data_IF_165409166344
#
_entry.id   IF_165409166344
#
_cell.length_a   1.000
_cell.length_b   1.000
_cell.length_c   1.000
_cell.angle_alpha   90.00
_cell.angle_beta   90.00
_cell.angle_gamma   90.00
#
_symmetry.space_group_name_H-M   'P 1'
#
loop_
_entity.id
_entity.type
_entity.pdbx_description
1 polymer ?
#
# COMPACT_ATOMS: atom_id res chain seq x y z
N UNK A 1 11.91 -2.90 -23.92
CA UNK A 1 13.41 -2.50 -24.28
C UNK A 1 13.90 -1.60 -23.36
N UNK A 2 13.52 -0.51 -23.69
CA UNK A 2 13.55 1.03 -22.67
C UNK A 2 13.93 0.52 -21.39
N UNK A 3 12.92 -0.06 -20.56
CA UNK A 3 12.76 -0.09 -19.37
C UNK A 3 14.22 -0.92 -18.73
N UNK A 4 14.58 -2.14 -19.98
CA UNK A 4 15.69 -2.83 -19.26
C UNK A 4 17.06 -2.07 -19.14
N UNK A 5 17.40 -0.90 -20.51
CA UNK A 5 18.44 -0.22 -20.49
C UNK A 5 18.06 0.58 -19.40
N UNK A 6 17.28 1.55 -19.05
CA UNK A 6 17.58 2.50 -18.08
C UNK A 6 17.54 1.35 -16.62
N UNK A 7 17.32 0.41 -16.43
CA UNK A 7 18.00 -0.57 -15.47
C UNK A 7 19.52 -0.15 -15.56
N UNK A 8 20.01 -0.80 -16.59
CA UNK A 8 21.30 -1.10 -16.95
C UNK A 8 22.09 -0.11 -16.68
N UNK A 9 21.66 1.04 -17.22
CA UNK A 9 22.33 2.65 -17.09
C UNK A 9 21.98 3.39 -15.77
N UNK A 10 21.17 3.39 -15.12
CA UNK A 10 21.07 3.84 -13.88
C UNK A 10 20.76 3.10 -12.41
N UNK A 11 20.54 1.95 -12.65
CA UNK A 11 20.05 0.97 -11.53
C UNK A 11 21.17 -0.27 -11.10
N UNK A 12 21.68 -0.59 -12.61
CA UNK A 12 22.75 -1.49 -11.98
C UNK A 12 24.01 -1.14 -11.85
N UNK A 13 24.31 -0.03 -12.01
CA UNK A 13 25.30 0.34 -11.07
C UNK A 13 25.88 0.09 -10.10
N UNK A 14 24.81 0.65 -9.24
CA UNK A 14 24.67 0.95 -7.62
C UNK A 14 23.75 -0.44 -6.78
N UNK A 15 23.72 -1.23 -7.58
CA UNK A 15 23.40 -2.72 -7.09
C UNK A 15 24.49 -3.43 -6.88
N UNK A 16 24.25 -3.68 -4.82
CA UNK A 16 25.59 -5.22 -4.81
C UNK A 16 25.53 -6.37 -5.13
N UNK A 17 26.05 -7.29 -5.60
CA UNK A 17 26.72 -8.41 -6.29
C UNK A 17 25.56 -9.42 -6.08
N UNK A 18 24.97 -9.54 -5.10
CA UNK A 18 23.86 -10.11 -4.54
C UNK A 18 22.23 -9.88 -5.58
N UNK A 19 22.13 -8.56 -5.45
CA UNK A 19 21.02 -8.05 -6.06
C UNK A 19 21.00 -8.02 -7.66
N UNK A 20 22.03 -7.40 -8.49
CA UNK A 20 22.53 -7.79 -9.80
C UNK A 20 22.33 -9.33 -9.96
N UNK A 21 23.17 -10.19 -9.68
CA UNK A 21 23.02 -11.68 -9.90
C UNK A 21 21.68 -12.32 -9.93
N UNK A 22 20.60 -11.77 -8.82
CA UNK A 22 19.35 -11.98 -8.66
C UNK A 22 18.34 -11.42 -9.68
N UNK A 23 18.87 -10.41 -10.75
CA UNK A 23 17.49 -9.45 -11.29
C UNK A 23 18.47 -10.01 -12.90
N UNK A 24 19.27 -9.93 -13.00
CA UNK A 24 20.07 -10.91 -14.10
C UNK A 24 19.73 -12.46 -14.26
N UNK A 25 19.61 -12.62 -13.10
CA UNK A 25 19.34 -14.35 -13.24
C UNK A 25 18.22 -14.97 -13.79
N UNK A 26 17.42 -16.21 -13.56
CA UNK A 26 16.43 -16.44 -14.36
C UNK A 26 15.48 -16.90 -12.93
N UNK A 27 14.19 -17.04 -13.61
CA UNK A 27 13.01 -17.55 -12.68
C UNK A 27 13.16 -18.77 -12.93
N UNK A 28 12.14 -19.30 -12.46
CA UNK A 28 11.62 -21.04 -12.37
C UNK A 28 11.65 -21.87 -13.67
N UNK A 29 10.73 -20.50 -14.57
CA UNK A 29 10.37 -20.98 -15.98
C UNK A 29 11.42 -20.49 -16.91
N UNK A 30 12.71 -20.87 -16.56
CA UNK A 30 14.16 -20.24 -17.59
C UNK A 30 13.64 -18.40 -17.62
N UNK A 31 12.98 -17.79 -17.81
CA UNK A 31 12.64 -16.22 -17.86
C UNK A 31 13.66 -15.02 -17.15
N UNK A 32 14.78 -14.64 -17.54
CA UNK A 32 15.24 -13.49 -17.29
C UNK A 32 14.54 -12.69 -16.22
N UNK A 33 14.79 -12.49 -15.07
CA UNK A 33 13.63 -11.62 -13.85
C UNK A 33 13.93 -10.38 -14.55
N UNK A 34 14.96 -9.65 -15.27
CA UNK A 34 15.04 -8.00 -15.59
C UNK A 34 13.97 -7.89 -16.27
N UNK A 35 13.10 -8.74 -16.89
CA UNK A 35 12.26 -8.79 -18.29
C UNK A 35 11.35 -8.63 -17.35
N UNK A 36 10.67 -8.09 -15.81
CA UNK A 36 10.10 -7.74 -15.32
C UNK A 36 9.75 -6.54 -15.60
N UNK A 37 10.95 -5.54 -15.47
CA UNK A 37 10.76 -4.21 -16.20
C UNK A 37 10.47 -3.42 -17.17
N UNK A 38 10.45 -5.01 -18.21
CA UNK A 38 9.99 -4.63 -19.90
C UNK A 38 8.40 -4.89 -19.98
N UNK A 39 8.18 -5.87 -19.10
CA UNK A 39 6.68 -5.92 -18.98
C UNK A 39 5.61 -5.32 -18.27
N UNK A 40 5.75 -4.29 -17.40
CA UNK A 40 5.17 -3.72 -16.65
C UNK A 40 5.04 -4.25 -15.10
N UNK A 41 5.96 -3.63 -14.20
CA UNK A 41 5.98 -4.62 -12.26
C UNK A 41 4.89 -4.58 -12.12
N UNK A 42 3.50 -4.31 -12.36
CA UNK A 42 2.82 -4.12 -11.34
C UNK A 42 1.87 -5.23 -12.25
N UNK A 43 2.51 -6.21 -13.48
CA UNK A 43 2.01 -7.64 -13.99
C UNK A 43 2.48 -8.44 -13.56
N UNK A 44 3.59 -8.50 -12.55
CA UNK A 44 4.41 -9.12 -12.38
C UNK A 44 4.50 -9.46 -10.79
N UNK A 45 5.42 -10.81 -10.17
CA UNK A 45 5.26 -10.93 -8.72
C UNK A 45 4.20 -11.61 -7.90
N UNK A 46 4.10 -11.66 -6.42
CA UNK A 46 2.97 -12.32 -6.10
C UNK A 46 1.86 -10.99 -6.37
N UNK A 47 1.88 -10.16 -6.53
CA UNK A 47 1.11 -9.22 -6.16
C UNK A 47 -0.06 -8.96 -7.27
N UNK A 48 1.02 -8.37 -7.94
CA UNK A 48 0.64 -8.62 -10.21
C UNK A 48 -0.04 -10.17 -10.16
N UNK A 49 0.15 -11.02 -10.06
CA UNK A 49 -0.31 -12.35 -10.30
C UNK A 49 -1.66 -12.48 -9.85
N UNK A 50 -2.09 -12.23 -8.39
CA UNK A 50 -2.93 -12.12 -7.63
C UNK A 50 -3.76 -11.18 -8.48
N UNK A 51 -3.49 -10.02 -8.64
CA UNK A 51 -4.75 -8.89 -9.37
C UNK A 51 -4.82 -9.52 -10.17
N UNK A 52 -4.29 -9.92 -11.33
CA UNK A 52 -4.40 -11.30 -12.58
C UNK A 52 -5.02 -12.24 -12.48
N UNK A 53 -4.99 -12.96 -11.02
CA UNK A 53 -6.20 -14.93 -11.30
C UNK A 53 -7.43 -13.76 -10.83
N UNK A 54 -7.67 -12.72 -9.93
CA UNK A 54 -8.85 -11.82 -9.37
C UNK A 54 -9.91 -11.67 -9.98
N UNK A 55 -9.29 -10.89 -11.34
CA UNK A 55 -9.46 -10.21 -12.81
C UNK A 55 -10.22 -11.21 -13.87
N UNK A 56 -9.46 -12.27 -13.92
CA UNK A 56 -9.95 -14.06 -14.84
C UNK A 56 -11.08 -14.09 -14.11
N UNK A 57 -10.97 -14.48 -12.56
CA UNK A 57 -11.87 -14.72 -12.05
C UNK A 57 -13.63 -13.66 -11.95
N UNK A 58 -13.29 -12.75 -12.33
CA UNK A 58 -14.16 -11.91 -12.27
C UNK A 58 -14.97 -11.92 -13.62
N UNK A 59 -13.52 -12.00 -14.47
CA UNK A 59 -14.40 -12.02 -16.20
C UNK A 59 -15.54 -13.38 -16.45
N UNK A 60 -14.65 -14.32 -15.81
CA UNK A 60 -15.59 -15.89 -15.26
C UNK A 60 -17.33 -16.19 -14.85
N UNK A 61 -17.40 -14.60 -13.84
CA UNK A 61 -18.51 -14.01 -14.14
C UNK A 61 -19.11 -13.23 -14.69
N UNK A 62 -19.04 -12.62 -15.63
CA UNK A 62 -18.92 -11.63 -16.28
C UNK A 62 -18.72 -10.25 -15.90
N UNK A 63 -17.87 -9.82 -14.85
CA UNK A 63 -17.45 -8.52 -14.59
C UNK A 63 -15.62 -8.19 -15.13
N UNK A 64 -16.51 -7.50 -15.58
CA UNK A 64 -14.54 -7.32 -16.36
C UNK A 64 -14.50 -5.84 -15.63
N UNK A 65 -13.36 -5.84 -14.83
CA UNK A 65 -12.70 -4.70 -13.80
C UNK A 65 -12.43 -3.58 -14.40
N UNK A 66 -12.22 -3.50 -15.93
CA UNK A 66 -11.55 -2.39 -16.91
C UNK A 66 -12.78 -1.31 -17.16
N UNK A 67 -13.79 -2.29 -17.10
CA UNK A 67 -15.00 -1.27 -17.95
C UNK A 67 -15.10 -0.21 -16.43
N UNK A 68 -15.08 -0.38 -15.87
CA UNK A 68 -14.87 0.71 -14.49
C UNK A 68 -14.05 1.77 -14.44
N UNK A 69 -12.77 2.00 -15.72
CA UNK A 69 -12.38 3.02 -15.52
C UNK A 69 -13.06 3.72 -17.42
N UNK A 70 -14.18 3.62 -17.29
CA UNK A 70 -14.92 4.39 -18.48
C UNK A 70 -15.23 5.49 -17.65
N UNK A 71 -15.84 5.39 -16.68
CA UNK A 71 -16.40 6.10 -15.91
C UNK A 71 -16.40 7.69 -15.85
N UNK A 72 -17.13 8.42 -16.19
CA UNK A 72 -17.02 10.06 -16.30
C UNK A 72 -17.06 10.88 -15.00
N UNK A 73 -17.82 9.88 -14.28
CA UNK A 73 -18.27 10.99 -12.40
C UNK A 73 -18.26 9.37 -11.51
N UNK A 74 -18.24 9.98 -10.35
CA UNK A 74 -17.82 9.57 -9.07
C UNK A 74 -20.06 9.22 -9.33
N UNK A 75 -21.21 9.25 -9.63
CA UNK A 75 -22.36 8.82 -9.55
C UNK A 75 -22.22 7.64 -10.86
N UNK A 76 -21.61 8.00 -11.80
CA UNK A 76 -21.21 6.80 -12.99
C UNK A 76 -20.79 5.18 -12.16
N UNK A 77 -18.93 6.09 -11.71
CA UNK A 77 -18.37 4.96 -10.65
C UNK A 77 -19.56 3.94 -9.90
N UNK A 78 -20.12 4.89 -8.79
CA UNK A 78 -21.32 3.84 -8.31
C UNK A 78 -22.43 3.06 -9.21
N UNK A 79 -23.04 3.66 -9.69
CA UNK A 79 -23.71 2.72 -10.67
C UNK A 79 -23.00 1.48 -11.06
N UNK A 80 -22.31 1.82 -11.56
CA UNK A 80 -21.39 0.91 -11.84
C UNK A 80 -20.90 -0.42 -11.17
N UNK A 81 -20.34 0.04 -10.18
CA UNK A 81 -20.13 -0.69 -8.80
C UNK A 81 -21.37 -1.74 -8.09
N UNK A 82 -21.95 -0.21 -8.18
CA UNK A 82 -23.95 -1.35 -7.58
C UNK A 82 -24.14 -2.47 -8.37
N UNK A 83 -24.22 -2.14 -9.90
CA UNK A 83 -24.73 -3.50 -10.75
C UNK A 83 -24.00 -4.24 -10.98
N UNK A 84 -22.37 -4.07 -10.71
CA UNK A 84 -21.77 -4.95 -11.59
C UNK A 84 -20.45 -5.54 -10.62
N UNK A 85 -20.46 -5.07 -9.52
CA UNK A 85 -19.32 -4.98 -8.51
C UNK A 85 -19.76 -5.70 -7.33
N UNK A 86 -20.54 -5.23 -6.60
CA UNK A 86 -21.55 -5.52 -5.13
C UNK A 86 -21.90 -7.07 -5.55
N UNK A 87 -22.81 -7.08 -6.59
CA UNK A 87 -23.12 -8.31 -6.41
C UNK A 87 -22.12 -9.87 -6.35
N UNK A 88 -21.06 -9.40 -6.85
CA UNK A 88 -19.95 -9.81 -7.30
C UNK A 88 -19.85 -10.95 -5.29
N UNK A 89 -19.62 -10.12 -4.82
CA UNK A 89 -19.15 -10.14 -3.23
C UNK A 89 -19.99 -11.04 -2.44
N UNK A 90 -21.53 -11.62 -2.98
CA UNK A 90 -22.57 -11.96 -2.56
C UNK A 90 -22.38 -13.58 -3.11
N UNK A 91 -21.75 -13.90 -4.09
CA UNK A 91 -21.50 -15.37 -4.88
C UNK A 91 -21.30 -16.35 -3.81
N UNK A 92 -21.67 -17.03 -3.55
CA UNK A 92 -21.61 -18.36 -2.45
C UNK A 92 -19.95 -18.72 -2.76
N UNK A 93 -19.63 -18.72 -4.15
CA UNK A 93 -17.67 -19.48 -4.26
C UNK A 93 -17.04 -18.03 -3.71
N UNK A 94 -17.23 -16.49 -4.25
CA UNK A 94 -16.43 -15.76 -3.67
C UNK A 94 -16.12 -15.26 -2.20
N UNK A 95 -17.38 -15.69 -1.59
CA UNK A 95 -17.74 -15.62 0.34
C UNK A 95 -16.49 -17.50 0.55
N UNK A 96 -16.97 -18.28 0.17
CA UNK A 96 -16.15 -19.35 0.50
C UNK A 96 -14.69 -18.90 0.01
N UNK A 97 -14.10 -18.87 -0.96
CA UNK A 97 -12.57 -18.21 -0.98
C UNK A 97 -11.99 -17.48 -0.15
N UNK A 98 -12.66 -16.21 -0.36
CA UNK A 98 -12.43 -15.15 0.66
C UNK A 98 -12.01 -15.63 2.19
N UNK A 99 -13.16 -16.41 2.74
CA UNK A 99 -13.48 -16.85 4.12
C UNK A 99 -11.44 -17.88 4.44
N UNK A 100 -11.34 -18.68 3.04
CA UNK A 100 -10.09 -18.99 3.54
C UNK A 100 -9.21 -17.95 4.43
N UNK A 101 -8.14 -18.46 5.19
CA UNK A 101 -7.72 -17.41 5.85
C UNK A 101 -6.54 -17.36 4.63
N UNK A 102 -5.44 -18.18 4.47
CA UNK A 102 -4.81 -18.30 2.84
C UNK A 102 -4.79 -17.21 1.89
N UNK A 103 -6.50 -16.88 1.18
CA UNK A 103 -6.63 -16.41 0.13
C UNK A 103 -6.18 -15.28 -0.04
N UNK A 104 -5.65 -14.20 1.10
CA UNK A 104 -5.28 -13.05 0.91
C UNK A 104 -3.95 -13.04 0.41
N UNK A 105 -3.16 -14.25 1.22
CA UNK A 105 -1.63 -14.51 0.94
C UNK A 105 -1.22 -13.82 -0.26
N UNK A 106 -1.63 -13.77 -1.29
CA UNK A 106 -1.19 -12.96 -2.68
C UNK A 106 -1.72 -11.86 -2.90
N UNK A 107 -2.03 -10.87 -1.67
CA UNK A 107 -2.05 -9.86 -1.24
C UNK A 107 -1.02 -8.82 -0.40
N UNK A 108 -0.05 -9.81 0.33
CA UNK A 108 1.05 -10.02 1.17
C UNK A 108 -0.09 -10.13 2.71
N UNK A 109 -1.00 -10.09 2.65
CA UNK A 109 -1.33 -10.31 4.27
C UNK A 109 -1.87 -11.94 4.60
N UNK A 110 -0.56 -11.68 5.60
CA UNK A 110 -0.66 -13.49 6.09
C UNK A 110 -2.00 -13.85 7.19
N UNK A 111 -1.84 -15.14 7.15
CA UNK A 111 -2.91 -15.60 8.02
C UNK A 111 -3.24 -15.42 9.44
N UNK A 112 -2.12 -14.89 10.22
CA UNK A 112 -2.42 -14.08 11.51
C UNK A 112 -2.76 -12.80 11.34
N UNK A 113 -2.78 -11.92 10.78
CA UNK A 113 -3.85 -10.31 10.10
C UNK A 113 -4.99 -10.98 9.65
N UNK A 114 -5.48 -12.09 9.00
CA UNK A 114 -6.81 -12.38 8.68
C UNK A 114 -7.98 -12.04 9.70
N UNK A 115 -7.52 -12.32 10.80
CA UNK A 115 -8.74 -12.02 11.67
C UNK A 115 -8.74 -10.65 12.39
N UNK A 116 -8.02 -9.84 12.39
CA UNK A 116 -7.54 -8.16 12.66
C UNK A 116 -8.18 -7.52 11.45
N UNK A 117 -7.60 -7.89 10.33
CA UNK A 117 -8.21 -7.03 8.67
C UNK A 117 -9.70 -7.24 9.06
N UNK A 118 -10.96 -8.46 9.40
CA UNK A 118 -11.86 -8.99 8.93
C UNK A 118 -12.38 -8.40 10.47
N UNK A 119 -11.85 -7.82 11.60
CA UNK A 119 -12.89 -7.12 12.78
C UNK A 119 -14.36 -8.00 13.13
N UNK A 120 -14.34 -9.18 12.79
CA UNK A 120 -15.35 -10.10 13.33
C UNK A 120 -16.29 -10.08 12.02
N UNK A 121 -15.97 -9.85 11.29
CA UNK A 121 -16.86 -9.47 9.79
C UNK A 121 -16.64 -10.58 9.26
N UNK A 122 -17.45 -10.91 7.77
CA UNK A 122 -17.27 -11.80 7.07
C UNK A 122 -16.09 -11.13 5.88
N UNK A 123 -15.29 -11.91 5.44
CA UNK A 123 -14.41 -11.39 4.80
C UNK A 123 -14.41 -10.72 3.23
N UNK A 124 -15.40 -11.21 2.99
CA UNK A 124 -15.73 -10.98 1.41
C UNK A 124 -16.99 -9.01 1.31
N UNK A 125 -17.54 -8.95 2.57
CA UNK A 125 -17.74 -7.88 3.22
C UNK A 125 -17.12 -6.61 3.20
N UNK A 126 -15.60 -6.71 4.02
CA UNK A 126 -14.62 -5.95 4.05
C UNK A 126 -14.23 -5.82 2.85
N UNK A 127 -13.66 -6.91 1.96
CA UNK A 127 -12.95 -6.47 1.06
C UNK A 127 -14.24 -5.75 -0.19
N UNK A 128 -15.54 -6.18 -0.08
CA UNK A 128 -16.41 -5.66 -0.63
C UNK A 128 -16.16 -4.08 -0.60
N UNK A 129 -16.08 -3.22 1.00
CA UNK A 129 -16.33 -2.09 1.23
C UNK A 129 -14.94 -1.34 1.16
N UNK A 130 -13.97 -2.09 0.97
CA UNK A 130 -12.43 -1.29 0.67
C UNK A 130 -12.57 -0.97 -0.75
N UNK A 131 -13.33 -2.00 -1.38
CA UNK A 131 -12.99 -1.82 -3.20
C UNK A 131 -14.12 -0.90 -3.15
N UNK A 132 -15.49 -0.50 -2.67
CA UNK A 132 -16.48 0.07 -2.93
C UNK A 132 -15.73 1.57 -2.57
N UNK A 133 -14.83 1.84 -1.52
CA UNK A 133 -14.15 2.90 -1.18
C UNK A 133 -13.11 3.51 -2.28
N UNK A 134 -12.12 2.53 -2.59
CA UNK A 134 -11.31 2.95 -3.81
C UNK A 134 -11.80 2.74 -5.20
N UNK A 135 -13.68 2.31 -5.60
CA UNK A 135 -14.29 2.54 -6.80
C UNK A 135 -14.76 3.91 -6.45
N UNK A 136 -15.21 4.47 -5.67
CA UNK A 136 -16.77 5.12 -5.63
C UNK A 136 -16.46 6.70 -4.92
N UNK A 137 -15.13 6.62 -3.58
CA UNK A 137 -15.35 7.65 -3.21
C UNK A 137 -14.43 9.04 -3.60
N UNK A 138 -13.44 8.60 -4.95
CA UNK A 138 -12.41 9.65 -5.58
C UNK A 138 -13.08 9.72 -6.82
N UNK A 139 -12.99 10.51 -7.39
CA UNK A 139 -13.12 10.70 -9.06
C UNK A 139 -11.84 9.66 -9.07
N UNK A 140 -12.26 9.12 -10.67
CA UNK A 140 -11.08 8.51 -11.25
C UNK A 140 -10.02 9.63 -11.61
N UNK A 141 -10.23 11.05 -12.10
CA UNK A 141 -9.06 11.46 -12.37
C UNK A 141 -8.40 12.18 -11.37
N UNK A 142 -8.66 11.43 -10.57
CA UNK A 142 -7.36 12.02 -9.05
C UNK A 142 -7.34 10.50 -8.18
N UNK A 143 -7.84 9.34 -8.71
CA UNK A 143 -7.20 8.09 -8.01
C UNK A 143 -6.39 7.06 -8.97
N UNK A 144 -5.61 7.67 -8.81
CA UNK A 144 -4.26 6.64 -9.11
C UNK A 144 -4.30 5.06 -9.09
N UNK A 145 -4.50 4.89 -8.00
CA UNK A 145 -5.20 3.97 -6.88
C UNK A 145 -5.67 2.48 -7.32
N UNK A 146 -6.93 3.32 -8.62
CA UNK A 146 -7.60 2.76 -8.94
C UNK A 146 -7.81 2.18 -10.25
N UNK A 147 -6.69 3.53 -11.07
CA UNK A 147 -6.16 2.52 -12.23
C UNK A 147 -4.89 1.36 -11.97
N UNK A 148 -4.33 1.60 -11.26
CA UNK A 148 -3.70 0.53 -10.66
C UNK A 148 -4.38 -0.85 -10.44
N UNK A 149 -5.50 -0.86 -10.21
CA UNK A 149 -6.19 -2.23 -9.12
C UNK A 149 -7.06 -2.66 -10.29
N UNK A 150 -7.80 -1.40 -11.31
CA UNK A 150 -8.66 -1.95 -12.28
C UNK A 150 -7.75 -2.08 -13.43
N UNK A 151 -7.34 -1.28 -13.76
CA UNK A 151 -6.25 -1.27 -15.08
C UNK A 151 -4.86 -2.11 -15.13
N UNK A 152 -4.55 -2.13 -13.59
CA UNK A 152 -3.19 -3.16 -13.42
C UNK A 152 -2.13 -2.54 -14.06
N UNK A 153 -2.24 -0.60 -13.96
CA UNK A 153 -1.13 -0.14 -14.39
C UNK A 153 -1.66 1.31 -14.44
N UNK A 154 -0.69 2.34 -14.81
CA UNK A 154 -1.25 3.92 -14.52
C UNK A 154 -2.01 4.08 -15.72
N UNK A 155 -2.65 5.18 -15.90
CA UNK A 155 -3.33 5.80 -17.20
C UNK A 155 -2.85 6.02 -17.98
N UNK A 156 -2.96 6.19 -19.07
CA UNK A 156 -2.35 6.79 -20.23
C UNK A 156 -2.95 7.59 -20.67
N UNK A 157 -2.06 8.90 -20.89
CA UNK A 157 -2.43 10.56 -21.41
C UNK A 157 -2.03 11.45 -20.56
N UNK A 158 -1.98 12.84 -20.73
CA UNK A 158 -1.34 14.15 -20.29
C UNK A 158 -1.74 14.06 -19.06
N UNK A 159 -3.27 13.73 -18.78
CA UNK A 159 -4.56 14.20 -17.47
C UNK A 159 -4.15 13.29 -16.50
N UNK A 160 -3.55 11.94 -16.97
CA UNK A 160 -3.85 10.68 -15.90
C UNK A 160 -3.51 11.04 -14.72
N UNK A 161 -4.07 10.48 -14.02
CA UNK A 161 -3.71 10.89 -12.34
C UNK A 161 -2.50 9.92 -12.00
N UNK A 162 -1.41 10.53 -11.35
CA UNK A 162 -0.07 10.16 -11.41
C UNK A 162 0.44 10.70 -9.76
N UNK A 163 0.73 9.62 -8.82
CA UNK A 163 1.60 10.24 -7.76
C UNK A 163 2.47 11.57 -7.82
N UNK A 164 2.42 12.37 -6.79
CA UNK A 164 3.16 13.41 -7.18
C UNK A 164 4.67 13.50 -7.89
N UNK A 165 5.28 12.91 -7.28
CA UNK A 165 6.55 12.68 -7.68
C UNK A 165 6.90 12.04 -9.46
N UNK A 166 5.75 11.46 -9.49
CA UNK A 166 5.89 11.31 -10.86
C UNK A 166 5.32 12.04 -12.21
N UNK A 167 4.79 13.48 -11.54
CA UNK A 167 4.04 13.98 -12.26
C UNK A 167 5.41 15.17 -12.87
N UNK A 168 5.15 15.71 -14.48
CA UNK A 168 6.38 15.95 -15.10
C UNK A 168 6.89 17.05 -14.81
N UNK A 169 5.27 18.18 -13.93
CA UNK A 169 5.83 19.92 -13.45
C UNK A 169 6.70 19.16 -12.24
N UNK A 170 6.59 18.28 -11.24
CA UNK A 170 7.59 18.31 -10.30
C UNK A 170 8.57 17.32 -10.01
N UNK A 171 9.43 17.40 -12.07
CA UNK A 171 10.61 16.44 -11.64
C UNK A 171 11.76 17.55 -12.03
N UNK A 172 11.65 18.52 -11.70
CA UNK A 172 12.73 19.27 -11.35
C UNK A 172 13.21 19.97 -9.74
N UNK A 173 12.16 19.79 -9.66
CA UNK A 173 11.93 19.51 -7.99
C UNK A 173 12.54 18.43 -6.98
N UNK A 174 12.07 17.53 -7.54
CA UNK A 174 12.20 16.06 -7.30
C UNK A 174 13.82 15.85 -7.36
N UNK A 175 14.80 16.45 -8.47
CA UNK A 175 15.70 15.61 -8.86
C UNK A 175 16.71 16.90 -8.33
N UNK A 176 16.21 18.22 -7.97
CA UNK A 176 17.08 18.83 -7.21
C UNK A 176 17.52 18.70 -5.83
N UNK A 177 16.75 17.57 -5.13
CA UNK A 177 16.61 17.21 -3.70
C UNK A 177 16.38 16.01 -3.60
N UNK A 178 16.97 15.02 -4.44
CA UNK A 178 16.99 13.76 -4.26
C UNK A 178 17.98 13.71 -3.41
N UNK A 179 19.37 14.09 -3.47
CA UNK A 179 20.72 14.10 -2.72
C UNK A 179 20.31 14.69 -1.61
N UNK A 180 18.99 14.95 -0.88
CA UNK A 180 18.48 14.51 0.84
C UNK A 180 18.45 13.35 0.83
N UNK A 181 18.45 12.65 0.31
CA UNK A 181 17.28 10.98 0.59
C UNK A 181 18.64 10.14 0.62
N UNK A 182 18.28 9.36 1.97
CA UNK A 182 18.98 7.96 2.40
C UNK A 182 18.52 6.89 2.53
N UNK A 183 18.55 5.79 1.58
CA UNK A 183 18.09 4.88 1.68
C UNK A 183 18.67 3.90 2.27
N UNK A 184 18.13 3.27 3.65
CA UNK A 184 18.88 2.28 4.45
C UNK A 184 18.08 0.96 4.31
N UNK A 185 18.70 -0.37 4.29
CA UNK A 185 18.36 -1.64 4.95
C UNK A 185 18.11 -1.94 5.88
N UNK A 186 17.64 -1.45 6.85
CA UNK A 186 17.76 -1.60 8.25
C UNK A 186 16.91 -1.65 9.16
N UNK A 187 16.62 -2.44 10.28
CA UNK A 187 15.60 -2.51 11.40
C UNK A 187 15.00 -0.95 11.86
N UNK A 188 14.21 -0.43 11.54
CA UNK A 188 13.65 0.69 12.15
C UNK A 188 14.42 1.43 13.89
N UNK A 189 13.90 0.26 15.11
CA UNK A 189 14.37 0.56 16.01
C UNK A 189 15.96 0.37 16.22
N UNK A 190 16.32 -0.40 15.20
CA UNK A 190 18.51 0.12 15.49
C UNK A 190 18.72 1.30 14.93
N UNK A 191 17.93 1.54 13.85
CA UNK A 191 18.60 3.05 13.30
C UNK A 191 18.17 3.65 13.88
N UNK A 192 16.96 3.91 14.86
CA UNK A 192 16.73 5.02 15.67
C UNK A 192 17.97 5.00 16.95
N UNK A 193 17.79 3.85 17.52
CA UNK A 193 18.86 3.57 18.50
C UNK A 193 20.37 4.27 18.29
N UNK A 194 20.40 4.10 17.28
CA UNK A 194 22.01 4.87 16.57
C UNK A 194 22.26 5.82 16.51
N UNK A 195 20.57 6.75 16.41
CA UNK A 195 20.63 8.01 16.17
C UNK A 195 20.38 9.12 17.02
N UNK A 196 21.19 10.23 16.98
CA UNK A 196 21.17 11.39 18.10
C UNK A 196 19.83 11.52 18.83
N UNK A 197 19.82 11.71 20.17
CA UNK A 197 18.31 12.39 20.93
C UNK A 197 18.00 13.60 20.18
N UNK A 198 16.29 13.84 20.28
CA UNK A 198 15.66 14.79 19.65
C UNK A 198 16.27 15.37 18.05
N UNK A 199 16.67 14.29 17.21
CA UNK A 199 17.55 14.54 16.11
C UNK A 199 15.92 14.83 15.14
N UNK A 200 15.05 14.03 15.08
CA UNK A 200 13.58 13.90 14.36
C UNK A 200 12.15 14.66 14.13
N UNK A 201 12.05 15.58 13.14
CA UNK A 201 10.61 16.09 13.18
C UNK A 201 9.86 15.10 13.03
N UNK A 202 9.93 14.36 12.10
CA UNK A 202 8.53 13.73 11.64
C UNK A 202 9.18 12.23 11.38
N UNK A 203 7.50 11.46 11.46
CA UNK A 203 8.20 10.27 11.49
C UNK A 203 7.00 9.63 10.88
N UNK A 204 6.93 8.61 9.57
CA UNK A 204 6.24 8.20 8.51
C UNK A 204 6.33 6.51 8.67
N UNK A 205 5.01 6.08 9.36
CA UNK A 205 5.27 4.74 9.55
C UNK A 205 4.13 4.16 8.51
N UNK A 206 3.98 2.85 8.41
CA UNK A 206 3.27 2.27 7.53
C UNK A 206 2.50 1.04 8.33
N UNK A 207 2.01 0.05 7.86
CA UNK A 207 1.59 -0.77 8.81
C UNK A 207 2.45 -1.53 9.61
N UNK A 208 3.62 -1.77 9.48
CA UNK A 208 4.41 -2.57 10.27
C UNK A 208 4.52 -2.83 11.71
N UNK A 209 3.56 -1.95 12.23
CA UNK A 209 3.40 -1.55 13.34
C UNK A 209 2.39 -2.85 13.94
N UNK A 210 1.31 -3.42 12.90
CA UNK A 210 0.52 -4.08 13.24
C UNK A 210 1.18 -5.72 13.49
N UNK A 211 2.57 -6.02 13.09
CA UNK A 211 3.12 -7.26 13.31
C UNK A 211 3.73 -7.46 14.39
N UNK A 212 3.90 -6.32 14.75
CA UNK A 212 5.52 -6.48 16.06
C UNK A 212 4.59 -6.72 17.62
N UNK A 213 5.11 -7.88 18.03
CA UNK A 213 4.64 -7.94 19.59
C UNK A 213 4.64 -6.96 20.23
N UNK A 214 4.05 -6.41 21.16
CA UNK A 214 3.85 -5.54 22.28
C UNK A 214 5.79 -5.28 22.75
N UNK A 215 6.63 -6.33 23.22
CA UNK A 215 7.65 -5.84 23.58
C UNK A 215 8.70 -5.42 22.42
N UNK A 216 8.42 -5.68 20.86
CA UNK A 216 8.92 -4.42 19.56
C UNK A 216 8.18 -3.48 19.42
N UNK A 217 6.83 -3.41 19.18
CA UNK A 217 6.55 -1.95 19.84
C UNK A 217 6.92 -0.99 20.71
N UNK A 218 6.67 -1.66 21.77
CA UNK A 218 7.50 -0.63 23.04
C UNK A 218 8.66 -0.27 22.67
N UNK A 219 9.81 -0.79 22.32
CA UNK A 219 11.28 -0.73 22.32
C UNK A 219 11.31 0.13 20.94
N UNK A 220 10.51 0.09 19.85
CA UNK A 220 10.61 0.86 18.88
C UNK A 220 9.99 2.48 19.23
N UNK A 221 9.01 2.45 20.38
CA UNK A 221 8.85 3.52 20.74
C UNK A 221 8.89 4.69 21.93
N UNK A 222 9.77 3.66 22.79
CA UNK A 222 10.88 3.77 23.53
C UNK A 222 12.04 4.64 22.32
N UNK A 223 12.17 4.43 21.42
CA UNK A 223 13.91 4.72 20.75
C UNK A 223 12.40 6.38 19.59
N UNK A 224 11.41 6.07 19.31
CA UNK A 224 10.87 7.48 18.92
C UNK A 224 10.49 8.88 19.66
N UNK A 225 10.19 8.04 21.57
CA UNK A 225 10.32 9.16 21.83
C UNK A 225 11.63 9.93 22.09
N UNK A 226 12.48 9.25 22.44
CA UNK A 226 13.73 9.48 22.59
C UNK A 226 14.25 10.60 21.71
N UNK A 227 14.22 10.30 20.60
CA UNK A 227 15.22 10.70 18.98
C UNK A 227 14.10 12.22 18.27
N UNK A 228 12.40 12.19 19.13
CA UNK A 228 11.49 13.07 18.70
C UNK A 228 11.99 14.60 18.88
N UNK A 229 11.85 15.21 18.40
CA UNK A 229 11.96 16.93 18.88
C UNK A 229 10.91 17.45 19.31
N UNK A 230 10.63 18.12 19.98
CA UNK A 230 9.54 18.82 20.56
C UNK A 230 8.60 19.56 19.27
N UNK A 231 7.31 18.81 19.45
CA UNK A 231 6.28 19.60 18.56
C UNK A 231 6.56 18.43 16.97
N UNK A 232 7.15 17.41 17.50
CA UNK A 232 7.44 16.42 16.25
C UNK A 232 6.25 15.26 15.75
N UNK A 233 5.41 14.77 15.00
CA UNK A 233 4.36 14.03 14.38
C UNK A 233 4.91 13.27 13.82
N UNK A 234 4.38 11.76 14.42
CA UNK A 234 3.96 10.77 14.52
C UNK A 234 2.98 10.42 13.24
N UNK A 235 3.01 9.70 11.91
CA UNK A 235 1.93 9.31 11.05
C UNK A 235 2.04 8.18 10.84
N UNK A 236 1.27 7.35 10.90
CA UNK A 236 1.34 5.74 11.00
C UNK A 236 -0.29 5.27 10.23
N UNK A 237 -0.39 4.09 9.75
CA UNK A 237 -1.30 3.23 8.79
C UNK A 237 -1.24 1.91 9.76
N UNK A 238 -2.91 2.00 9.90
CA UNK A 238 -3.56 0.21 10.31
C UNK A 238 -4.07 -0.38 9.17
N UNK A 239 -4.15 -1.84 9.41
CA UNK A 239 -4.87 -2.83 8.91
C UNK A 239 -6.43 -2.30 9.55
N UNK A 240 -6.78 -2.21 10.76
CA UNK A 240 -7.57 -2.35 11.43
C UNK A 240 -7.96 -0.64 11.55
N UNK A 241 -9.07 -0.52 12.05
CA UNK A 241 -9.73 1.24 12.17
C UNK A 241 -9.47 2.03 13.28
N UNK A 242 -9.42 1.39 14.45
CA UNK A 242 -8.81 1.72 15.96
C UNK A 242 -6.97 1.63 15.51
N UNK A 243 -6.72 3.24 16.43
CA UNK A 243 -5.24 3.21 16.95
C UNK A 243 -5.12 1.25 17.57
N UNK A 244 -3.70 1.24 17.08
CA UNK A 244 -3.13 -0.46 17.84
C UNK A 244 -2.51 -0.12 18.97
N UNK A 245 -2.24 1.08 19.09
CA UNK A 245 -1.11 1.57 20.45
C UNK A 245 -1.52 1.45 21.55
N UNK A 246 -2.84 2.22 22.24
CA UNK A 246 -3.79 1.91 23.37
C UNK A 246 -3.82 0.45 23.56
N UNK A 247 -3.25 0.11 24.76
CA UNK A 247 -3.49 -1.59 25.42
C UNK A 247 -2.49 -2.31 25.07
N UNK A 248 -1.34 -1.57 24.14
CA UNK A 248 -0.13 -2.31 23.37
C UNK A 248 1.09 -1.42 23.95
N UNK A 249 1.01 -0.42 24.10
CA UNK A 249 2.11 0.24 24.57
C UNK A 249 2.00 0.90 25.68
N UNK A 250 3.25 0.76 26.48
CA UNK A 250 3.20 1.46 27.69
C UNK A 250 2.61 3.24 27.82
N UNK A 251 1.77 3.07 28.98
CA UNK A 251 1.22 4.37 29.28
C UNK A 251 2.17 5.57 29.58
N UNK A 252 3.08 5.59 29.71
CA UNK A 252 4.53 6.32 30.35
C UNK A 252 4.84 7.03 28.18
N UNK A 253 5.33 5.73 27.92
CA UNK A 253 5.58 6.20 26.32
C UNK A 253 4.26 6.79 25.86
N UNK A 254 2.76 6.49 25.97
CA UNK A 254 1.99 7.08 25.25
C UNK A 254 1.67 8.60 25.68
N UNK A 255 1.59 8.62 26.69
CA UNK A 255 1.47 10.04 27.40
C UNK A 255 2.33 11.11 27.29
N UNK A 256 2.64 10.61 26.11
CA UNK A 256 3.84 12.08 25.51
C UNK A 256 3.50 12.52 24.46
N UNK A 257 2.76 11.95 23.75
CA UNK A 257 2.12 12.46 22.68
C UNK A 257 0.49 13.06 22.76
N UNK A 258 0.00 13.50 21.83
CA UNK A 258 -1.33 14.15 21.48
C UNK A 258 -2.18 13.58 20.51
N UNK A 259 -2.97 12.42 20.59
CA UNK A 259 -3.46 12.06 19.13
C UNK A 259 -4.60 12.80 19.09
N UNK A 260 -3.97 12.93 17.64
CA UNK A 260 -5.14 14.04 16.88
C UNK A 260 -6.50 13.12 15.88
N UNK A 261 -6.88 12.78 16.81
CA UNK A 261 -8.40 12.42 16.49
C UNK A 261 -8.99 12.46 15.46
N UNK A 262 -9.38 13.77 15.32
CA UNK A 262 -10.44 14.36 13.99
C UNK A 262 -9.46 14.75 12.89
N UNK A 263 -8.18 15.16 12.98
CA UNK A 263 -6.80 14.99 11.47
C UNK A 263 -7.05 13.36 11.30
N UNK A 264 -6.93 12.65 12.21
CA UNK A 264 -6.59 11.15 11.58
C UNK A 264 -7.93 10.51 11.33
N UNK A 265 -9.04 11.40 11.48
CA UNK A 265 -10.34 10.75 10.89
C UNK A 265 -10.32 11.22 9.45
N UNK A 266 -10.33 12.15 9.22
CA UNK A 266 -10.03 13.24 8.22
C UNK A 266 -8.89 12.07 7.08
N UNK A 267 -7.80 12.06 7.49
CA UNK A 267 -6.85 11.53 7.05
C UNK A 267 -7.17 10.05 6.29
N UNK A 268 -7.51 9.41 7.12
CA UNK A 268 -8.58 8.03 6.80
C UNK A 268 -9.33 8.16 6.02
N UNK A 269 -10.44 9.16 6.03
CA UNK A 269 -11.07 9.46 4.43
C UNK A 269 -10.85 9.17 3.64
N UNK A 270 -9.89 10.09 3.43
CA UNK A 270 -8.97 10.98 2.43
C UNK A 270 -7.72 9.77 1.68
N UNK A 271 -7.88 9.17 2.38
CA UNK A 271 -7.11 7.58 2.20
C UNK A 271 -7.15 7.25 0.43
N UNK A 272 -7.18 7.34 -0.64
CA UNK A 272 -7.30 6.98 -2.01
C UNK A 272 -7.09 5.53 -2.14
N UNK A 273 -6.24 5.15 -1.45
CA UNK A 273 -5.23 3.58 -1.77
C UNK A 273 -6.89 2.13 -1.21
N UNK A 274 -7.20 2.75 -0.08
CA UNK A 274 -8.30 2.06 0.68
C UNK A 274 -7.86 0.60 1.02
N UNK A 275 -6.51 0.52 1.20
CA UNK A 275 -5.70 -0.74 1.53
C UNK A 275 -5.66 -0.66 3.12
N UNK A 276 -5.95 0.40 4.00
CA UNK A 276 -5.23 0.69 5.28
C UNK A 276 -7.09 0.88 6.12
N UNK A 277 -7.37 0.61 7.09
CA UNK A 277 -8.44 0.41 8.28
C UNK A 277 -8.46 2.31 8.94
N UNK A 278 -7.47 2.87 9.27
CA UNK A 278 -6.95 3.77 9.84
C UNK A 278 -5.45 4.21 9.32
N UNK A 279 -5.70 5.68 9.32
CA UNK A 279 -4.57 6.68 9.07
C UNK A 279 -4.50 7.44 10.82
N UNK A 280 -3.45 7.34 11.40
CA UNK A 280 -3.55 7.96 12.81
C UNK A 280 -2.34 8.88 12.51
N UNK A 281 -2.84 10.23 13.24
CA UNK A 281 -1.60 11.23 13.54
C UNK A 281 -1.74 11.47 15.34
#
# INVERSE_FOLDING_TARGET
KANVANYRAYVQPYLDEVSRRYWEGRDLIGRRRINGFAAGVYRRGLLGNFIGLAHLVARLHRVDPRQFLNAISVEEQRAIFDEKFAPFFDRKFIRWVTDQRSSLFGLGIPPAQYDALAGGKPMAEVLRGRLEKLACDFPLADNYFAWQAFGRGYGKGADMPLPPYLQAGNYNAVKARAHRVTMMHANMTDMLSAAEAASFDRFIFLDAQDWMSDAQLNALWTEVCRTARPGARVLFRTAAEPSLLPGRLDAALLDQWDYRAEESLDYTRRDRSAIYGGVHL
#
